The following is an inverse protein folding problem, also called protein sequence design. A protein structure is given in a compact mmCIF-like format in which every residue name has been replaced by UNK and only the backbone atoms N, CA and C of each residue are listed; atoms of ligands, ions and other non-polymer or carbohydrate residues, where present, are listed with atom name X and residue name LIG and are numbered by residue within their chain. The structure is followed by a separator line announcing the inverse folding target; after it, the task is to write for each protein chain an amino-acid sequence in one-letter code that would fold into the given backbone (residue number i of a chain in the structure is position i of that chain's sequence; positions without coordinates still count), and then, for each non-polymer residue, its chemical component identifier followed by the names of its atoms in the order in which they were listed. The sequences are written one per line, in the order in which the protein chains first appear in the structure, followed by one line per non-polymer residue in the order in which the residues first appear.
data_IF_522637003951
#
_entry.id   IF_522637003951
#
_cell.length_a   1.000
_cell.length_b   1.000
_cell.length_c   1.000
_cell.angle_alpha   90.00
_cell.angle_beta   90.00
_cell.angle_gamma   90.00
#
_symmetry.space_group_name_H-M   'P 1'
#
loop_
_entity.id
_entity.type
_entity.pdbx_description
1 polymer ?
#
# COMPACT_ATOMS: atom_id res chain seq x y z
N UNK A 1 -3.60 -15.17 3.52
CA UNK A 1 -3.43 -16.08 2.00
C UNK A 1 -2.24 -16.47 1.37
N UNK A 2 -2.13 -17.37 1.39
CA UNK A 2 -1.35 -18.28 0.41
C UNK A 2 -1.30 -18.20 -0.74
N UNK A 3 -0.88 -18.25 -1.85
CA UNK A 3 -0.77 -18.04 -3.58
C UNK A 3 0.52 -18.31 -4.40
N UNK A 4 0.17 -19.48 -4.74
CA UNK A 4 1.50 -19.96 -5.68
C UNK A 4 1.31 -19.31 -6.76
N UNK A 5 2.80 -19.01 -7.49
CA UNK A 5 2.67 -17.93 -8.85
C UNK A 5 3.13 -18.77 -9.40
N UNK A 6 2.83 -18.63 -11.18
CA UNK A 6 3.77 -19.38 -12.14
C UNK A 6 5.18 -19.95 -12.03
N UNK A 7 6.30 -19.06 -11.42
CA UNK A 7 7.60 -19.42 -11.90
C UNK A 7 7.67 -19.97 -10.44
N UNK A 8 6.66 -20.81 -9.27
CA UNK A 8 7.04 -21.99 -8.59
C UNK A 8 7.68 -20.92 -7.21
N UNK A 9 7.04 -19.18 -7.17
CA UNK A 9 7.28 -18.87 -5.95
C UNK A 9 6.09 -18.69 -4.89
N UNK A 10 6.09 -18.51 -3.79
CA UNK A 10 4.87 -18.28 -3.24
C UNK A 10 4.83 -16.79 -2.64
N UNK A 11 3.34 -16.65 -2.85
CA UNK A 11 2.75 -14.90 -2.36
C UNK A 11 1.89 -15.06 -1.23
N UNK A 12 2.17 -14.32 -0.49
CA UNK A 12 1.20 -14.15 1.04
C UNK A 12 0.02 -12.84 0.79
N UNK A 13 -1.01 -13.40 0.42
CA UNK A 13 -1.26 -11.40 0.84
C UNK A 13 -2.18 -11.57 2.44
N UNK A 14 -1.93 -10.68 3.28
CA UNK A 14 -2.03 -10.66 4.52
C UNK A 14 -2.55 -9.21 4.55
N UNK A 15 -3.29 -8.57 5.75
CA UNK A 15 -3.68 -7.49 6.12
C UNK A 15 -2.25 -6.25 6.24
N UNK A 16 -2.44 -5.19 6.28
CA UNK A 16 -1.25 -3.99 6.29
C UNK A 16 -1.04 -4.21 8.00
N UNK A 17 0.57 -3.89 8.01
CA UNK A 17 0.10 -3.28 9.50
C UNK A 17 1.04 -2.04 9.64
N UNK A 18 1.15 -1.15 10.73
CA UNK A 18 1.98 -0.20 10.96
C UNK A 18 3.24 0.04 10.22
N UNK A 19 3.99 -1.45 10.86
CA UNK A 19 5.66 -2.07 10.80
C UNK A 19 5.82 -1.45 9.00
N UNK A 20 4.48 -1.91 7.86
CA UNK A 20 4.99 -2.39 6.63
C UNK A 20 5.29 -1.03 6.22
N UNK A 21 4.51 0.21 6.41
CA UNK A 21 4.75 1.71 5.59
C UNK A 21 5.72 2.00 5.60
N UNK A 22 7.37 1.65 6.08
CA UNK A 22 8.75 2.21 5.21
C UNK A 22 8.73 1.22 4.49
N UNK A 23 8.76 0.01 4.58
CA UNK A 23 8.59 -0.76 3.21
C UNK A 23 7.72 -0.26 1.65
N UNK A 24 6.85 -0.17 2.27
CA UNK A 24 5.75 0.52 1.10
C UNK A 24 6.22 2.16 0.53
N UNK A 25 6.73 2.48 1.28
CA UNK A 25 7.59 4.02 0.84
C UNK A 25 8.46 4.06 0.24
N UNK A 26 9.15 2.94 0.33
CA UNK A 26 10.58 2.08 -0.38
C UNK A 26 9.93 1.65 -1.72
N UNK A 27 9.09 1.08 -1.76
CA UNK A 27 8.14 0.34 -3.40
C UNK A 27 7.50 1.75 -3.66
N UNK A 28 6.55 2.40 -3.34
CA UNK A 28 6.29 3.54 -3.92
C UNK A 28 7.26 4.34 -4.58
N UNK A 29 9.10 4.77 -4.40
CA UNK A 29 9.54 5.32 -4.67
C UNK A 29 10.13 4.08 -5.59
N UNK A 30 10.44 3.27 -5.38
CA UNK A 30 10.87 2.73 -6.55
C UNK A 30 10.15 2.91 -7.80
N UNK A 31 8.94 2.43 -7.98
CA UNK A 31 7.80 2.18 -8.49
C UNK A 31 7.69 3.57 -9.29
N UNK A 32 8.01 5.05 -9.18
CA UNK A 32 7.79 6.03 -9.48
C UNK A 32 6.95 7.09 -8.80
N UNK A 33 6.25 6.57 -7.79
CA UNK A 33 5.15 7.02 -7.58
C UNK A 33 5.26 7.84 -6.35
N UNK A 34 5.99 9.13 -6.98
CA UNK A 34 6.55 9.93 -6.43
C UNK A 34 5.63 11.31 -5.53
N UNK A 35 4.03 11.41 -5.82
CA UNK A 35 3.48 11.83 -5.42
C UNK A 35 2.67 11.30 -3.95
N UNK A 36 2.95 10.12 -3.85
CA UNK A 36 2.76 9.52 -2.71
C UNK A 36 3.90 9.41 -1.80
N UNK A 37 5.25 9.57 -2.14
CA UNK A 37 5.97 9.29 -1.54
C UNK A 37 6.77 11.03 -0.69
N UNK A 38 6.63 11.94 -1.68
CA UNK A 38 6.38 13.07 -1.01
C UNK A 38 5.27 13.55 -0.26
N UNK A 39 4.22 13.27 0.28
CA UNK A 39 3.11 13.37 0.80
C UNK A 39 3.15 11.96 1.59
N UNK A 40 3.94 11.76 2.09
CA UNK A 40 4.32 10.34 3.46
C UNK A 40 3.22 10.97 4.50
N UNK A 41 3.21 11.80 5.20
CA UNK A 41 2.06 11.96 6.03
C UNK A 41 0.78 11.51 5.70
N UNK A 42 0.24 12.23 4.96
CA UNK A 42 -1.15 12.18 4.70
C UNK A 42 -1.45 10.77 3.82
N UNK A 43 -0.34 10.10 3.18
CA UNK A 43 -0.46 8.96 2.68
C UNK A 43 -0.49 8.14 3.53
N UNK A 44 0.47 7.82 5.04
CA UNK A 44 -0.05 7.08 6.19
C UNK A 44 -1.48 7.14 6.88
N UNK A 45 -1.67 8.50 7.22
CA UNK A 45 -2.80 8.84 7.93
C UNK A 45 -4.17 8.16 7.09
N UNK A 46 -4.28 8.01 5.63
CA UNK A 46 -4.65 7.44 4.26
C UNK A 46 -4.60 6.13 4.44
N UNK A 47 -3.14 5.31 4.90
CA UNK A 47 -3.46 3.80 4.87
C UNK A 47 -3.93 3.57 6.13
N UNK A 48 -3.91 4.47 7.68
CA UNK A 48 -4.49 4.15 8.57
C UNK A 48 -6.16 3.83 8.51
N UNK A 49 -6.65 4.82 7.97
CA UNK A 49 -7.95 5.16 7.40
C UNK A 49 -9.04 3.99 6.79
N UNK A 50 -7.92 3.13 5.72
CA UNK A 50 -8.56 2.42 4.52
C UNK A 50 -9.94 1.38 5.21
N UNK A 51 -10.49 0.99 4.78
CA UNK A 51 -10.86 -0.08 5.43
C UNK A 51 -11.02 -1.34 4.78
N UNK A 52 -10.32 -1.42 3.91
CA UNK A 52 -9.23 -2.24 3.46
C UNK A 52 -7.70 -2.24 2.27
N UNK A 53 -7.32 -2.48 3.63
CA UNK A 53 -5.31 -2.42 3.04
C UNK A 53 -4.82 -3.88 3.16
N UNK A 54 -4.71 -4.50 1.93
CA UNK A 54 -4.01 -5.96 2.09
C UNK A 54 -2.50 -5.49 1.37
N UNK A 55 -1.27 -6.36 1.78
CA UNK A 55 -0.28 -6.24 1.12
C UNK A 55 0.15 -7.60 0.45
N UNK A 56 1.33 -7.65 -0.37
CA UNK A 56 1.53 -8.52 -0.96
C UNK A 56 3.21 -9.03 -0.84
N UNK A 57 3.79 -10.02 -0.27
CA UNK A 57 4.89 -10.63 0.41
C UNK A 57 5.63 -11.51 -0.24
N UNK A 58 6.46 -12.03 -0.82
CA UNK A 58 7.25 -13.01 -1.41
C UNK A 58 8.28 -13.17 -0.62
N UNK A 59 8.63 -14.15 -0.03
CA UNK A 59 9.88 -14.61 0.45
C UNK A 59 10.96 -14.75 0.13
N UNK A 60 12.09 -14.04 0.86
CA UNK A 60 13.15 -13.35 0.15
C UNK A 60 12.79 -12.13 -0.80
N UNK A 61 12.13 -11.73 -1.06
CA UNK A 61 11.66 -10.44 -1.85
C UNK A 61 11.21 -9.29 -0.89
N UNK A 62 10.44 -9.60 -0.26
CA UNK A 62 9.73 -8.76 0.73
C UNK A 62 8.51 -8.13 0.21
N UNK A 63 8.03 -6.78 0.38
CA UNK A 63 6.49 -6.30 0.04
C UNK A 63 6.83 -6.14 -1.58
N UNK A 64 5.88 -6.79 -2.38
CA UNK A 64 6.14 -6.46 -3.81
C UNK A 64 4.99 -5.83 -4.01
N UNK A 65 3.74 -5.61 -3.68
CA UNK A 65 2.71 -4.98 -4.14
C UNK A 65 1.83 -4.89 -3.18
N UNK A 66 0.95 -4.15 -3.09
CA UNK A 66 -0.42 -4.08 -2.19
C UNK A 66 -1.67 -3.21 -2.90
N UNK A 67 -2.71 -3.94 -2.52
CA UNK A 67 -4.30 -3.52 -2.67
C UNK A 67 -4.74 -2.72 -1.31
N UNK A 68 -5.19 -1.20 -1.82
CA UNK A 68 -5.43 -0.43 -0.57
C UNK A 68 -7.11 -0.20 -1.55
N UNK A 69 -7.98 -0.50 -0.59
CA UNK A 69 -9.48 -0.32 -0.98
C UNK A 69 -9.65 1.48 -1.00
N UNK A 70 -10.04 2.58 -1.59
CA UNK A 70 -10.28 3.76 -1.69
C UNK A 70 -12.15 3.55 -1.38
N UNK A 71 -12.67 3.17 0.10
CA UNK A 71 -13.60 3.48 0.18
C UNK A 71 -13.99 5.20 0.81
N UNK A 72 -14.40 5.68 -0.15
CA UNK A 72 -14.51 7.15 0.10
C UNK A 72 -15.52 7.49 1.60
N UNK A 73 -14.72 7.66 2.33
CA UNK A 73 -15.60 8.37 3.86
C UNK A 73 -15.25 9.43 3.51
N UNK A 74 -16.29 10.43 2.74
CA UNK A 74 -16.04 12.27 2.24
C UNK A 74 -14.91 13.03 2.02
N UNK A 75 -14.04 12.93 0.86
CA UNK A 75 -13.02 13.80 0.73
C UNK A 75 -13.88 15.75 0.03
N UNK A 76 -14.07 16.26 1.35
CA UNK A 76 -14.35 17.65 1.10
C UNK A 76 -13.12 18.28 0.43
N UNK A 77 -13.69 19.04 -1.24
CA UNK A 77 -12.94 19.63 -1.65
C UNK A 77 -13.21 21.31 -1.82
N UNK A 78 -12.75 22.10 -1.09
CA UNK A 78 -13.39 23.89 -1.36
C UNK A 78 -12.29 24.00 -2.19
N UNK A 79 -12.93 24.60 -3.42
CA UNK A 79 -12.51 25.36 -4.68
C UNK A 79 -12.75 26.77 -4.47
N UNK A 80 -11.67 27.93 -3.97
CA UNK A 80 -12.39 29.11 -4.15
C UNK A 80 -12.20 29.19 -5.65
N UNK A 81 -13.52 29.79 -5.99
CA UNK A 81 -13.98 30.80 -7.05
C UNK A 81 -13.13 32.29 -7.02
#
# INVERSE_FOLDING_TARGET
MEIDLKNNEKAFIRPYEEKDFSKIQDLNKREGWSNLVENHLSTKEAWKNSNVTLIIEIQGHGIVGYLRGLTLVLVYLFVNC
#
